data_IF_971271473775
#
_entry.id   IF_971271473775
#
_cell.length_a   1.000
_cell.length_b   1.000
_cell.length_c   1.000
_cell.angle_alpha   90.00
_cell.angle_beta   90.00
_cell.angle_gamma   90.00
#
_symmetry.space_group_name_H-M   'P 1'
#
loop_
_entity.id
_entity.type
_entity.pdbx_description
1 polymer ?
#
# COMPACT_ATOMS: atom_id res chain seq x y z
N UNK A 1 2.07 14.44 7.50
CA UNK A 1 2.32 13.13 7.24
C UNK A 1 1.54 12.34 8.34
N UNK A 2 1.01 11.13 7.91
CA UNK A 2 0.18 10.45 9.17
C UNK A 2 0.97 9.92 10.24
N UNK A 3 0.65 10.25 11.44
CA UNK A 3 1.73 9.40 12.49
C UNK A 3 1.68 8.21 12.77
N UNK A 4 0.59 7.66 12.37
CA UNK A 4 0.15 6.31 13.02
C UNK A 4 1.41 5.54 12.09
N UNK A 5 1.79 5.77 10.55
CA UNK A 5 2.27 4.90 9.84
C UNK A 5 3.50 4.18 10.57
N UNK A 6 4.33 5.62 11.40
CA UNK A 6 5.37 5.19 12.31
C UNK A 6 5.27 3.39 13.27
N UNK A 7 4.53 3.80 13.47
CA UNK A 7 3.98 2.52 14.51
C UNK A 7 3.58 1.53 13.99
N UNK A 8 3.25 1.31 12.40
CA UNK A 8 2.99 -0.02 11.88
C UNK A 8 4.41 -0.20 10.92
N UNK A 9 4.83 0.54 10.81
CA UNK A 9 6.31 0.05 9.63
C UNK A 9 7.19 0.08 10.63
N UNK A 10 8.35 -1.21 10.67
CA UNK A 10 9.05 -1.66 11.20
C UNK A 10 10.30 -0.21 11.25
N UNK A 11 10.73 0.27 12.21
CA UNK A 11 12.25 1.05 12.74
C UNK A 11 13.34 0.87 12.04
N UNK A 12 13.70 -0.61 12.42
CA UNK A 12 14.58 -1.39 11.84
C UNK A 12 15.52 -1.02 10.33
N UNK A 13 14.63 -0.93 9.81
CA UNK A 13 15.28 -0.45 8.23
C UNK A 13 15.30 0.49 7.76
N UNK A 14 16.39 0.97 7.32
CA UNK A 14 16.84 2.11 6.51
C UNK A 14 15.47 2.62 5.85
N UNK A 15 15.51 4.03 5.73
CA UNK A 15 14.80 5.10 4.74
C UNK A 15 15.23 4.60 3.19
N UNK A 16 16.25 4.23 2.72
CA UNK A 16 16.14 3.34 1.43
C UNK A 16 15.82 2.29 0.76
N UNK A 17 15.62 1.22 2.30
CA UNK A 17 15.12 0.03 1.87
C UNK A 17 13.49 0.52 0.61
N UNK A 18 13.88 -0.86 0.21
CA UNK A 18 12.66 -0.46 -1.21
C UNK A 18 11.21 -1.31 -0.74
N UNK A 19 10.00 -0.53 -1.30
CA UNK A 19 8.92 -1.38 -0.54
C UNK A 19 8.52 -1.53 -2.08
N UNK A 20 7.03 -2.49 -2.08
CA UNK A 20 5.95 -2.49 -2.86
C UNK A 20 4.83 -2.49 -1.99
N UNK A 21 3.93 -1.66 -3.05
CA UNK A 21 2.20 -2.10 -2.60
C UNK A 21 1.73 -2.32 -3.42
N UNK A 22 0.64 -3.00 -3.02
CA UNK A 22 -0.21 -3.89 -3.31
C UNK A 22 -1.59 -3.76 -2.79
N UNK A 23 -2.57 -2.92 -3.64
CA UNK A 23 -3.76 -2.80 -3.08
C UNK A 23 -4.72 -4.22 -3.58
N UNK A 24 -5.20 -4.61 -2.42
CA UNK A 24 -6.43 -5.67 -2.69
C UNK A 24 -8.07 -4.79 -3.39
N UNK A 25 -8.33 -5.42 -4.36
CA UNK A 25 -9.80 -5.20 -5.22
C UNK A 25 -11.02 -4.76 -3.91
N UNK A 26 -10.85 -5.71 -2.63
CA UNK A 26 -11.55 -5.21 -1.54
C UNK A 26 -11.16 -5.24 -0.24
N UNK A 27 -11.59 -5.15 0.79
CA UNK A 27 -11.45 -5.38 2.30
C UNK A 27 -11.31 -6.82 2.49
N UNK A 28 -10.03 -6.87 3.28
CA UNK A 28 -10.12 -8.15 3.87
C UNK A 28 -10.81 -8.66 5.09
N UNK A 29 -11.38 -9.72 5.76
CA UNK A 29 -11.78 -10.02 6.79
C UNK A 29 -11.07 -10.16 7.53
N UNK A 30 -11.42 -10.02 8.86
CA UNK A 30 -10.20 -10.50 10.21
C UNK A 30 -9.45 -11.75 9.80
N UNK A 31 -10.32 -12.82 9.71
CA UNK A 31 -10.08 -14.05 9.39
C UNK A 31 -8.85 -14.18 8.47
N UNK A 32 -9.16 -13.59 7.24
CA UNK A 32 -8.07 -13.04 6.15
C UNK A 32 -7.40 -12.99 6.31
N UNK A 33 -7.09 -11.59 6.90
CA UNK A 33 -6.10 -10.13 7.38
C UNK A 33 -5.22 -11.62 8.19
N UNK A 34 -5.51 -12.45 8.81
CA UNK A 34 -4.46 -13.20 10.02
C UNK A 34 -3.45 -14.26 9.31
N UNK A 35 -4.84 -15.18 8.27
CA UNK A 35 -4.05 -15.58 7.51
C UNK A 35 -3.03 -15.70 6.43
N UNK A 36 -3.89 -14.07 5.71
CA UNK A 36 -2.45 -13.37 4.67
C UNK A 36 -0.82 -13.27 5.75
N UNK A 37 -1.19 -12.50 7.00
CA UNK A 37 -0.32 -12.29 7.37
C UNK A 37 0.54 -13.39 7.91
N UNK A 38 0.12 -14.20 7.89
CA UNK A 38 0.85 -15.40 8.24
C UNK A 38 1.36 -16.11 7.63
N UNK A 39 1.56 -16.32 5.90
CA UNK A 39 1.97 -16.59 4.85
C UNK A 39 2.68 -15.59 4.23
N UNK A 40 2.67 -14.46 4.32
CA UNK A 40 3.54 -13.20 4.17
C UNK A 40 4.56 -13.19 5.22
N UNK A 41 4.57 -13.61 7.08
CA UNK A 41 5.82 -13.90 7.27
C UNK A 41 6.28 -14.62 7.21
N UNK A 42 6.09 -16.11 6.67
CA UNK A 42 6.48 -17.06 6.33
C UNK A 42 7.76 -16.73 5.04
N UNK A 43 6.49 -15.90 3.82
CA UNK A 43 7.43 -15.74 2.77
C UNK A 43 8.70 -15.00 3.27
N UNK A 44 9.07 -13.82 4.23
CA UNK A 44 9.96 -12.99 3.92
C UNK A 44 10.99 -13.24 4.94
N UNK A 45 10.47 -14.11 5.61
CA UNK A 45 11.54 -14.86 6.91
C UNK A 45 12.46 -16.05 6.21
N UNK A 46 11.77 -16.61 4.67
CA UNK A 46 12.82 -17.42 3.76
C UNK A 46 13.23 -16.74 3.03
N UNK A 47 12.89 -15.28 2.39
CA UNK A 47 12.88 -14.61 1.42
C UNK A 47 14.86 -14.82 0.78
N UNK A 48 15.37 -15.04 -0.20
CA UNK A 48 16.08 -15.20 -0.91
C UNK A 48 16.61 -14.29 -2.11
N UNK A 49 17.84 -13.95 -1.98
CA UNK A 49 18.43 -13.54 -2.98
C UNK A 49 19.23 -14.05 -3.48
N UNK A 50 20.04 -14.86 -4.79
CA UNK A 50 21.21 -15.45 -5.26
C UNK A 50 21.85 -16.15 -3.82
N UNK A 51 20.91 -17.15 -3.68
CA UNK A 51 20.99 -17.92 -2.22
C UNK A 51 21.68 -17.31 -0.81
N UNK A 52 21.31 -15.77 -0.92
CA UNK A 52 21.86 -15.01 0.03
C UNK A 52 20.48 -14.56 1.02
N UNK A 53 20.35 -14.52 2.58
CA UNK A 53 19.49 -14.08 2.95
C UNK A 53 19.09 -12.74 2.99
N UNK A 54 17.56 -11.95 2.60
CA UNK A 54 17.41 -11.34 2.21
C UNK A 54 16.42 -10.65 3.81
N UNK A 55 17.02 -9.01 4.12
CA UNK A 55 16.62 -8.60 5.65
C UNK A 55 14.82 -7.83 4.68
N UNK A 56 14.00 -8.75 5.24
CA UNK A 56 12.45 -8.43 4.25
C UNK A 56 11.22 -8.04 5.38
N UNK A 57 10.69 -7.26 5.71
CA UNK A 57 9.29 -7.59 6.10
C UNK A 57 7.93 -7.64 4.88
N UNK A 58 6.93 -7.97 5.33
CA UNK A 58 5.66 -7.75 4.98
C UNK A 58 4.18 -7.79 5.66
N UNK A 59 3.10 -6.96 5.69
CA UNK A 59 2.18 -7.10 6.28
C UNK A 59 1.07 -6.11 5.58
N UNK A 60 0.05 -6.85 5.56
CA UNK A 60 -1.32 -6.29 5.00
C UNK A 60 -1.63 -5.29 5.96
N UNK A 61 -2.19 -4.22 5.55
CA UNK A 61 -2.06 -2.84 6.41
C UNK A 61 -3.61 -2.41 5.95
N UNK A 62 -4.87 -1.82 7.30
CA UNK A 62 -5.57 -1.04 6.40
C UNK A 62 -6.87 -2.23 5.84
N UNK A 63 -6.78 -3.55 6.18
CA UNK A 63 -7.04 -4.93 5.64
C UNK A 63 -7.33 -4.61 4.46
N UNK A 64 -6.75 -4.46 3.60
CA UNK A 64 -6.81 -3.56 2.03
C UNK A 64 -5.56 -3.62 1.49
N UNK A 65 -4.16 -3.28 2.27
CA UNK A 65 -2.71 -3.45 1.19
C UNK A 65 -1.74 -4.11 2.20
N UNK A 66 -1.16 -5.29 0.97
CA UNK A 66 0.43 -5.56 1.31
C UNK A 66 1.22 -4.52 1.07
N UNK A 67 1.86 -4.29 2.14
CA UNK A 67 3.30 -3.36 1.48
C UNK A 67 4.40 -4.68 2.51
N UNK A 68 5.28 -4.49 1.30
CA UNK A 68 6.74 -5.81 1.25
C UNK A 68 7.30 -4.45 1.46
N UNK A 69 8.63 -4.51 2.38
CA UNK A 69 9.93 -3.82 2.52
C UNK A 69 11.31 -4.70 2.21
N UNK A 70 12.13 -4.51 1.72
CA UNK A 70 13.62 -5.02 0.72
C UNK A 70 14.38 -4.20 1.63
N UNK A 71 15.52 -4.61 2.79
CA UNK A 71 16.87 -3.90 2.75
C UNK A 71 17.64 -4.50 1.81
N UNK A 72 18.27 -3.34 0.87
CA UNK A 72 19.17 -3.57 -0.12
C UNK A 72 20.64 -3.32 -0.10
N UNK A 73 20.78 -2.61 1.31
CA UNK A 73 22.28 -2.32 1.92
C UNK A 73 23.28 -4.14 2.11
N UNK A 74 22.09 -4.61 2.41
CA UNK A 74 23.04 -6.39 3.15
C UNK A 74 22.68 -7.33 1.71
N UNK A 75 21.73 -7.05 1.17
CA UNK A 75 21.55 -7.94 -0.28
C UNK A 75 21.25 -7.54 -1.54
N UNK A 76 21.49 -7.07 -2.33
CA UNK A 76 21.11 -6.70 -3.82
C UNK A 76 20.26 -7.52 -4.14
N UNK A 77 18.54 -7.08 -3.92
CA UNK A 77 17.39 -7.47 -4.44
C UNK A 77 17.12 -7.02 -6.02
N UNK A 78 17.89 -8.83 -6.30
CA UNK A 78 17.91 -8.75 -7.63
C UNK A 78 16.54 -9.09 -8.77
N UNK A 79 16.37 -8.84 -10.28
CA UNK A 79 14.75 -9.64 -10.88
C UNK A 79 14.44 -10.64 -10.09
N UNK A 80 15.20 -11.96 -9.48
CA UNK A 80 14.56 -12.96 -8.96
C UNK A 80 14.00 -12.62 -7.83
N UNK A 81 14.30 -12.00 -6.79
CA UNK A 81 14.16 -11.57 -5.55
C UNK A 81 12.50 -10.98 -5.51
N UNK A 82 12.29 -10.27 -6.52
CA UNK A 82 11.00 -9.16 -6.93
C UNK A 82 10.20 -9.99 -7.76
N UNK A 83 10.41 -11.36 -8.30
CA UNK A 83 9.75 -12.26 -8.77
C UNK A 83 8.68 -13.19 -8.18
N UNK A 84 9.61 -13.74 -6.93
CA UNK A 84 9.45 -14.22 -5.83
C UNK A 84 8.46 -13.05 -5.26
N UNK A 85 8.63 -12.07 -4.79
CA UNK A 85 7.36 -11.20 -4.21
C UNK A 85 6.31 -11.08 -4.61
N UNK A 86 6.57 -11.25 -6.46
CA UNK A 86 5.18 -10.97 -7.45
C UNK A 86 4.44 -12.28 -7.10
N UNK A 87 5.23 -13.70 -6.94
CA UNK A 87 4.86 -15.03 -6.91
C UNK A 87 3.84 -14.99 -5.54
N UNK A 88 4.01 -14.89 -4.80
CA UNK A 88 3.57 -14.47 -3.39
C UNK A 88 2.29 -13.75 -3.07
N UNK A 89 2.42 -12.54 -4.20
CA UNK A 89 0.93 -11.84 -4.20
C UNK A 89 0.12 -12.34 -5.27
N UNK A 90 0.17 -12.84 -6.40
CA UNK A 90 -0.05 -14.39 -7.24
C UNK A 90 -0.78 -15.28 -6.93
N UNK A 91 -0.73 -15.46 -6.11
CA UNK A 91 -0.78 -16.76 -5.07
C UNK A 91 -2.02 -16.40 -4.08
N UNK A 92 -1.44 -14.83 -3.42
CA UNK A 92 -2.65 -14.36 -2.36
C UNK A 92 -3.87 -14.27 -3.57
N UNK A 93 -3.49 -13.84 -4.90
CA UNK A 93 -4.93 -13.40 -5.54
C UNK A 93 -5.78 -14.28 -5.87
N UNK A 94 -5.17 -15.98 -5.86
CA UNK A 94 -6.13 -16.70 -6.41
C UNK A 94 -6.83 -17.62 -5.27
N UNK A 95 -6.08 -17.49 -4.21
CA UNK A 95 -6.76 -17.99 -2.71
C UNK A 95 -7.95 -16.93 -2.48
N UNK A 96 -7.56 -15.74 -2.65
CA UNK A 96 -8.70 -14.99 -1.49
C UNK A 96 -9.73 -14.66 -3.15
N UNK A 97 -9.65 -15.00 -4.24
CA UNK A 97 -10.61 -14.09 -5.29
C UNK A 97 -10.30 -12.64 -5.01
N UNK A 98 -8.91 -11.85 -5.62
CA UNK A 98 -8.97 -10.81 -5.33
C UNK A 98 -8.24 -10.17 -6.52
N UNK A 99 -7.95 -8.80 -6.70
CA UNK A 99 -7.18 -8.52 -7.75
C UNK A 99 -6.16 -7.50 -6.75
N UNK A 100 -4.92 -7.70 -6.77
CA UNK A 100 -3.74 -6.40 -6.46
C UNK A 100 -3.37 -6.29 -7.33
N UNK A 101 -3.31 -5.54 -8.73
CA UNK A 101 -2.98 -5.08 -9.86
C UNK A 101 -4.23 -3.64 -10.79
N UNK A 102 -5.38 -3.77 -9.88
CA UNK A 102 -6.00 -2.59 -10.41
C UNK A 102 -5.76 -1.40 -10.09
N UNK A 103 -5.31 -0.50 -10.63
CA UNK A 103 -5.17 0.81 -10.69
C UNK A 103 -5.81 1.92 -11.02
N UNK A 104 -7.69 1.51 -11.53
CA UNK A 104 -8.15 2.72 -11.73
C UNK A 104 -9.27 2.61 -10.05
N UNK A 105 -9.16 1.38 -9.27
CA UNK A 105 -9.77 2.17 -8.16
C UNK A 105 -8.59 2.79 -7.08
N UNK A 106 -9.33 3.48 -6.36
CA UNK A 106 -8.75 4.28 -5.59
C UNK A 106 -9.12 4.05 -4.41
N UNK A 107 -7.98 4.80 -3.29
CA UNK A 107 -8.47 4.08 -1.44
C UNK A 107 -8.25 5.76 -0.73
N UNK A 108 -8.95 6.22 0.01
CA UNK A 108 -9.36 7.23 0.81
C UNK A 108 -9.18 6.71 1.99
N UNK A 109 -8.72 7.23 2.97
CA UNK A 109 -8.69 7.24 4.69
C UNK A 109 -9.76 8.09 5.14
N UNK A 110 -11.18 7.31 5.74
CA UNK A 110 -12.17 7.61 5.80
C UNK A 110 -12.69 7.13 7.33
N UNK A 111 -12.80 8.39 8.42
CA UNK A 111 -13.02 7.71 9.87
C UNK A 111 -12.17 6.80 10.11
N UNK A 112 -10.83 6.71 9.66
CA UNK A 112 -9.89 5.92 10.06
C UNK A 112 -9.62 4.23 9.05
N UNK A 113 -10.65 3.81 8.11
CA UNK A 113 -11.38 3.24 7.32
C UNK A 113 -10.90 3.49 5.69
N UNK A 114 -10.21 2.35 5.68
CA UNK A 114 -9.70 2.16 4.20
C UNK A 114 -11.20 2.24 3.27
N UNK A 115 -11.65 3.39 2.19
CA UNK A 115 -12.55 3.06 1.65
C UNK A 115 -12.45 3.50 0.17
N UNK A 116 -13.04 2.41 -1.06
CA UNK A 116 -12.71 2.03 -1.85
C UNK A 116 -13.40 3.47 -2.88
N UNK A 117 -13.01 3.64 -4.14
CA UNK A 117 -13.84 4.63 -4.51
C UNK A 117 -12.89 4.57 -6.47
N UNK A 118 -13.64 4.00 -7.24
CA UNK A 118 -13.44 4.19 -8.69
C UNK A 118 -13.26 5.51 -9.23
N UNK A 119 -11.79 5.85 -9.68
CA UNK A 119 -11.53 7.25 -10.56
C UNK A 119 -12.86 7.80 -11.37
N UNK A 120 -13.33 7.40 -12.17
CA UNK A 120 -14.39 8.43 -12.49
C UNK A 120 -15.26 8.62 -11.58
N UNK A 121 -15.36 8.26 -10.10
CA UNK A 121 -16.52 8.34 -8.83
C UNK A 121 -15.73 9.89 -8.31
N UNK A 122 -14.82 9.81 -8.38
CA UNK A 122 -14.09 11.06 -7.03
C UNK A 122 -14.86 12.30 -7.14
N UNK A 123 -14.58 12.65 -8.70
CA UNK A 123 -15.46 14.07 -8.58
C UNK A 123 -16.67 14.29 -8.21
N UNK A 124 -17.53 13.30 -8.91
CA UNK A 124 -18.54 13.12 -7.58
C UNK A 124 -18.95 12.87 -6.51
N UNK A 125 -17.94 12.52 -5.44
CA UNK A 125 -18.01 12.16 -4.20
C UNK A 125 -17.13 13.47 -3.66
N UNK A 126 -16.75 14.26 -4.39
CA UNK A 126 -16.26 15.72 -4.27
C UNK A 126 -17.41 16.76 -3.86
N UNK A 127 -18.36 16.75 -5.26
CA UNK A 127 -19.30 17.13 -5.08
C UNK A 127 -20.80 17.25 -4.07
N UNK A 128 -20.68 15.77 -3.45
CA UNK A 128 -21.62 15.48 -2.95
C UNK A 128 -21.31 15.87 -1.08
N UNK A 129 -20.18 16.15 -1.48
CA UNK A 129 -19.22 16.43 -0.07
C UNK A 129 -18.61 15.03 1.10
N UNK A 130 -18.73 13.78 0.26
CA UNK A 130 -17.96 12.57 0.96
C UNK A 130 -16.80 13.00 1.16
N UNK A 131 -16.27 13.35 0.04
CA UNK A 131 -14.58 13.52 0.36
C UNK A 131 -14.65 14.89 0.24
N UNK A 132 -13.31 15.56 0.70
CA UNK A 132 -12.81 16.98 0.11
C UNK A 132 -11.19 17.23 -0.04
N UNK A 133 -10.83 18.23 -0.39
CA UNK A 133 -9.31 18.85 0.09
C UNK A 133 -8.36 18.22 0.81
N UNK A 134 -8.59 18.02 2.02
CA UNK A 134 -8.07 17.23 3.04
C UNK A 134 -8.24 15.95 3.36
N UNK A 135 -8.88 15.25 2.59
CA UNK A 135 -9.46 13.87 2.80
C UNK A 135 -7.86 13.35 2.23
N UNK A 136 -7.67 11.96 3.21
CA UNK A 136 -6.23 11.57 2.99
C UNK A 136 -6.54 10.50 1.72
N UNK A 137 -5.67 10.50 0.86
CA UNK A 137 -5.70 9.46 -0.24
C UNK A 137 -4.32 8.60 -0.26
N UNK A 138 -4.64 7.26 -0.37
CA UNK A 138 -3.38 6.00 -0.48
C UNK A 138 -2.56 6.29 -2.02
N UNK A 139 -1.35 7.24 -2.09
CA UNK A 139 -0.98 7.27 -3.37
C UNK A 139 0.24 6.02 -3.17
N UNK A 140 -0.22 4.85 -3.70
CA UNK A 140 0.63 3.96 -3.65
C UNK A 140 1.93 3.88 -5.03
N UNK A 141 2.42 5.36 -4.99
CA UNK A 141 3.68 5.39 -5.65
C UNK A 141 5.51 5.53 -5.18
N UNK A 142 5.11 4.70 -3.86
CA UNK A 142 6.28 5.30 -2.71
C UNK A 142 6.63 3.68 -3.30
N UNK A 143 8.37 4.04 -3.72
CA UNK A 143 8.99 3.03 -3.81
C UNK A 143 10.36 2.77 -2.40
N UNK A 144 10.51 3.89 -1.62
CA UNK A 144 11.21 3.67 -0.86
C UNK A 144 10.31 4.05 0.40
N UNK A 145 11.20 3.37 1.51
CA UNK A 145 10.68 3.44 3.20
C UNK A 145 10.24 4.73 3.84
N UNK A 146 11.61 5.63 2.80
CA UNK A 146 10.91 7.13 3.62
C UNK A 146 10.10 8.00 2.68
N UNK A 147 9.45 7.36 1.49
CA UNK A 147 8.55 7.72 0.45
C UNK A 147 7.62 7.65 1.04
N UNK A 148 7.42 5.89 1.62
CA UNK A 148 6.26 5.04 2.57
C UNK A 148 5.89 6.40 3.73
N UNK A 149 6.48 6.70 4.46
CA UNK A 149 6.56 7.13 5.66
C UNK A 149 5.72 9.08 5.33
N UNK A 150 5.97 9.68 4.62
CA UNK A 150 6.14 10.55 3.88
C UNK A 150 4.97 11.25 2.72
N UNK A 151 4.59 10.19 1.76
CA UNK A 151 3.98 10.48 1.05
C UNK A 151 2.70 9.08 0.34
N UNK A 152 2.96 8.26 1.32
CA UNK A 152 2.03 6.96 0.99
C UNK A 152 0.65 7.76 1.10
N UNK A 153 0.14 8.62 2.10
CA UNK A 153 -1.25 8.55 2.87
C UNK A 153 -1.17 10.20 2.80
N UNK A 154 -1.50 10.99 1.84
CA UNK A 154 -1.88 12.65 1.40
C UNK A 154 -3.04 12.90 1.44
N UNK A 155 -3.23 14.73 1.85
CA UNK A 155 -4.66 14.88 1.11
C UNK A 155 -4.71 14.70 -0.06
N UNK A 156 -5.78 14.78 -0.64
CA UNK A 156 -6.18 14.82 -1.65
C UNK A 156 -6.02 16.14 -2.55
N UNK A 157 -6.18 16.93 -2.05
CA UNK A 157 -4.79 18.34 -2.63
C UNK A 157 -3.58 18.34 -2.87
N UNK A 158 -2.76 17.50 -2.05
CA UNK A 158 -1.33 17.44 -2.21
C UNK A 158 -1.26 15.96 -2.75
N UNK A 159 -1.93 15.29 -3.55
CA UNK A 159 -1.75 14.26 -4.00
C UNK A 159 -1.88 14.69 -5.97
N UNK A 160 -1.47 13.60 -6.56
CA UNK A 160 -1.58 13.60 -8.08
C UNK A 160 -2.68 14.10 -8.38
N UNK A 161 -3.85 13.29 -7.66
CA UNK A 161 -5.44 13.46 -8.30
C UNK A 161 -5.48 15.32 -8.09
N UNK A 162 -5.03 16.46 -7.67
CA UNK A 162 -5.11 17.57 -7.22
C UNK A 162 -5.40 18.37 -8.68
N UNK A 163 -4.65 18.10 -9.62
CA UNK A 163 -5.21 18.75 -11.12
C UNK A 163 -5.93 17.94 -11.71
N UNK A 164 -6.75 16.49 -11.48
CA UNK A 164 -7.33 15.72 -12.15
C UNK A 164 -9.25 16.41 -11.43
N UNK A 165 -9.18 16.65 -10.46
CA UNK A 165 -10.51 16.92 -10.05
C UNK A 165 -10.84 18.45 -9.16
N UNK A 166 -12.14 19.40 -9.79
CA UNK A 166 -12.28 20.83 -8.77
C UNK A 166 -12.74 20.29 -7.52
N UNK A 167 -13.00 21.53 -6.92
CA UNK A 167 -13.03 21.85 -5.36
C UNK A 167 -14.28 22.75 -5.23
N UNK A 168 -15.75 22.59 -4.81
CA UNK A 168 -16.59 23.48 -4.94
C UNK A 168 -15.89 24.88 -4.44
N UNK A 169 -16.31 25.90 -4.64
CA UNK A 169 -15.69 27.26 -3.95
C UNK A 169 -16.44 27.42 -3.04
N UNK A 170 -16.04 27.60 -2.26
CA UNK A 170 -16.28 28.05 -0.77
C UNK A 170 -17.07 29.56 -0.81
N UNK A 171 -18.40 29.98 -0.88
CA UNK A 171 -19.48 30.73 -0.73
C UNK A 171 -19.47 31.50 0.25
#
# INVERSE_FOLDING_TARGET
MYSKLNELIPSDFPDTSRVWIYQGSRPFIEKEENEINEQLEHFYTQWQAHGKPVKGWAKLLFKQFIVIIADQAITEVSGCSIDDSARIIKSLERQYSVNFFDRMTLTFLIDGKAQMLPFGQVQYAIDKGFINQETLVFNNIATTKKELLETWLVPLNKSWLADKVSYPQLQ
#
